data_IF_319935743284
#
_entry.id   IF_319935743284
#
_cell.length_a   1.000
_cell.length_b   1.000
_cell.length_c   1.000
_cell.angle_alpha   90.00
_cell.angle_beta   90.00
_cell.angle_gamma   90.00
#
_symmetry.space_group_name_H-M   'P 1'
#
loop_
_entity.id
_entity.type
_entity.pdbx_description
1 polymer ?
#
# COMPACT_ATOMS: atom_id res chain seq x y z
N UNK A 1 30.82 7.45 -23.25
CA UNK A 1 29.94 6.51 -23.02
C UNK A 1 28.44 7.39 -22.37
N UNK A 2 27.58 7.23 -23.76
CA UNK A 2 26.30 7.77 -23.54
C UNK A 2 24.96 7.01 -22.26
N UNK A 3 25.27 7.68 -21.65
CA UNK A 3 24.01 7.15 -20.52
C UNK A 3 22.97 7.21 -21.34
N UNK A 4 22.03 5.78 -21.63
CA UNK A 4 20.50 5.83 -22.38
C UNK A 4 20.15 6.78 -21.15
N UNK A 5 18.96 7.82 -22.18
CA UNK A 5 18.18 8.44 -21.59
C UNK A 5 17.38 8.11 -20.92
N UNK A 6 16.88 8.00 -19.58
CA UNK A 6 15.90 7.41 -18.91
C UNK A 6 13.99 7.61 -19.85
N UNK A 7 13.06 6.87 -20.41
CA UNK A 7 12.72 7.30 -21.01
C UNK A 7 11.21 7.43 -20.11
N UNK A 8 11.24 7.33 -18.53
CA UNK A 8 10.87 7.13 -17.94
C UNK A 8 10.47 8.39 -16.36
N UNK A 9 11.36 8.93 -16.74
CA UNK A 9 12.25 10.21 -16.02
C UNK A 9 10.90 11.56 -15.21
N UNK A 10 10.23 11.64 -16.42
CA UNK A 10 8.60 12.37 -15.67
C UNK A 10 7.48 11.85 -14.83
N UNK A 11 7.67 10.13 -15.15
CA UNK A 11 6.68 9.28 -14.12
C UNK A 11 7.71 9.19 -13.02
N UNK A 12 8.41 9.30 -13.02
CA UNK A 12 9.97 8.64 -11.81
C UNK A 12 9.62 9.64 -10.87
N UNK A 13 9.98 11.02 -11.46
CA UNK A 13 9.50 12.26 -10.81
C UNK A 13 8.48 12.07 -10.20
N UNK A 14 7.27 12.13 -10.48
CA UNK A 14 6.21 11.94 -10.05
C UNK A 14 5.84 10.97 -8.48
N UNK A 15 6.33 9.70 -9.17
CA UNK A 15 6.07 8.51 -7.82
C UNK A 15 7.16 9.15 -7.02
N UNK A 16 8.23 9.35 -6.68
CA UNK A 16 8.70 10.40 -5.68
C UNK A 16 8.77 11.32 -5.23
N UNK A 17 7.52 12.22 -5.43
CA UNK A 17 7.47 13.83 -5.54
C UNK A 17 5.93 13.01 -4.58
N UNK A 18 5.35 11.84 -5.12
CA UNK A 18 4.29 11.53 -4.23
C UNK A 18 4.62 10.96 -2.86
N UNK A 19 5.59 10.12 -2.95
CA UNK A 19 6.39 9.19 -1.50
C UNK A 19 6.44 10.67 -0.45
N UNK A 20 7.38 11.60 -0.91
CA UNK A 20 7.33 12.45 0.00
C UNK A 20 6.53 13.58 0.47
N UNK A 21 5.60 13.67 -0.13
CA UNK A 21 4.36 14.80 0.28
C UNK A 21 3.37 14.77 0.45
N UNK A 22 3.09 13.07 0.47
CA UNK A 22 2.02 12.31 0.54
C UNK A 22 1.80 11.75 2.48
N UNK A 23 1.08 11.37 3.33
CA UNK A 23 1.12 10.48 4.38
C UNK A 23 0.40 9.47 4.36
N UNK A 24 -0.08 8.87 3.15
CA UNK A 24 -0.76 7.92 2.74
C UNK A 24 -0.29 6.44 3.77
N UNK A 25 1.10 6.16 3.27
CA UNK A 25 1.55 4.93 3.34
C UNK A 25 1.70 5.10 4.91
N UNK A 26 2.39 6.51 5.41
CA UNK A 26 2.19 6.04 6.67
C UNK A 26 1.06 6.12 7.87
N UNK A 27 -0.14 6.60 7.47
CA UNK A 27 -1.06 6.73 8.16
C UNK A 27 -1.81 4.94 7.58
N UNK A 28 -1.32 4.49 6.64
CA UNK A 28 -2.02 3.10 6.34
C UNK A 28 -0.99 1.91 7.35
N UNK A 29 0.29 2.51 7.56
CA UNK A 29 0.86 1.56 8.42
C UNK A 29 0.55 1.63 10.22
N UNK A 30 0.18 3.46 10.30
CA UNK A 30 -0.35 3.70 11.85
C UNK A 30 -0.95 2.92 11.71
N UNK A 31 -2.30 2.84 11.13
CA UNK A 31 -3.62 2.46 11.01
C UNK A 31 -3.82 0.70 11.59
N UNK A 32 -2.36 -0.15 10.64
CA UNK A 32 -2.09 -1.71 10.81
C UNK A 32 -1.79 -1.75 12.35
N UNK A 33 -0.88 -0.68 12.83
CA UNK A 33 -0.55 -0.68 13.98
C UNK A 33 -0.75 -0.83 15.29
N UNK A 34 -1.58 0.64 14.65
CA UNK A 34 -2.30 1.07 16.39
C UNK A 34 -3.89 0.61 16.66
N UNK A 35 -4.30 0.06 15.63
CA UNK A 35 -5.98 -0.55 15.39
C UNK A 35 -5.93 -1.98 14.98
N UNK A 36 -4.84 -2.87 14.17
CA UNK A 36 -4.89 -4.29 14.61
C UNK A 36 -4.07 -4.59 14.80
N UNK A 37 -3.08 -3.86 15.42
CA UNK A 37 -2.32 -4.34 16.50
C UNK A 37 -1.37 -5.61 16.03
N UNK A 38 -1.29 -6.57 17.05
CA UNK A 38 -0.52 -8.12 16.63
C UNK A 38 -1.47 -8.54 15.85
N UNK A 39 -1.26 -9.11 14.33
CA UNK A 39 -1.84 -9.89 13.34
C UNK A 39 -1.22 -11.21 13.48
N UNK A 40 -1.18 -11.65 14.43
CA UNK A 40 -1.16 -13.35 14.43
C UNK A 40 -2.54 -14.00 14.02
N UNK A 41 -2.16 -14.95 12.53
CA UNK A 41 -3.01 -16.11 12.45
C UNK A 41 -3.83 -16.24 13.67
N UNK A 42 -5.60 -16.08 12.72
CA UNK A 42 -6.89 -16.44 13.71
C UNK A 42 -7.05 -15.58 14.78
N UNK A 43 -6.57 -14.28 14.95
CA UNK A 43 -6.46 -13.22 15.96
C UNK A 43 -7.50 -12.15 15.35
N UNK A 44 -8.49 -11.50 15.91
CA UNK A 44 -9.29 -10.74 15.35
C UNK A 44 -8.94 -9.42 14.64
N UNK A 45 -7.24 -8.94 15.06
CA UNK A 45 -6.23 -8.49 13.95
C UNK A 45 -5.70 -8.87 12.91
N UNK A 46 -5.94 -10.32 12.81
CA UNK A 46 -5.54 -10.86 11.57
C UNK A 46 -6.67 -10.62 10.30
N UNK A 47 -7.79 -10.86 10.27
CA UNK A 47 -8.99 -11.15 9.58
C UNK A 47 -9.14 -9.29 9.12
N UNK A 48 -9.06 -8.46 10.26
CA UNK A 48 -9.38 -7.11 10.45
C UNK A 48 -8.04 -6.38 9.41
N UNK A 49 -7.00 -6.69 9.66
CA UNK A 49 -5.74 -6.46 8.86
C UNK A 49 -6.09 -6.16 6.92
N UNK A 50 -6.43 -8.12 7.17
CA UNK A 50 -6.52 -8.58 5.54
C UNK A 50 -7.76 -7.60 4.64
N UNK A 51 -9.02 -7.44 5.52
CA UNK A 51 -10.09 -6.53 4.70
C UNK A 51 -9.69 -4.84 4.85
N UNK A 52 -8.80 -4.62 5.95
CA UNK A 52 -8.53 -3.23 5.62
C UNK A 52 -7.63 -3.17 4.40
N UNK A 53 -6.60 -3.91 3.90
CA UNK A 53 -5.70 -3.88 2.73
C UNK A 53 -6.61 -3.87 1.30
N UNK A 54 -7.63 -4.99 1.75
CA UNK A 54 -8.28 -5.35 0.84
C UNK A 54 -9.41 -3.78 0.47
N UNK A 55 -10.00 -3.31 1.20
CA UNK A 55 -10.32 -1.89 1.14
C UNK A 55 -9.39 -0.63 0.67
N UNK A 56 -8.30 -0.93 1.30
CA UNK A 56 -7.31 -0.05 0.70
C UNK A 56 -6.70 -0.34 -1.21
N UNK A 57 -6.81 -1.43 -1.49
CA UNK A 57 -6.86 -1.53 -2.66
C UNK A 57 -7.73 -1.48 -3.59
N UNK A 58 -8.90 -1.06 -3.39
CA UNK A 58 -10.17 -1.61 -3.88
C UNK A 58 -10.47 0.54 -3.98
N UNK A 59 -9.95 1.12 -2.82
CA UNK A 59 -10.01 2.70 -2.92
C UNK A 59 -8.82 3.19 -3.92
N UNK A 60 -7.64 2.70 -4.25
CA UNK A 60 -6.78 3.14 -4.96
C UNK A 60 -7.03 2.68 -6.57
N UNK A 61 -7.78 2.24 -6.65
CA UNK A 61 -8.42 1.80 -8.11
C UNK A 61 -8.06 0.56 -8.31
N UNK A 62 -7.12 0.05 -7.53
CA UNK A 62 -6.82 -1.88 -8.24
C UNK A 62 -7.71 -2.30 -8.23
N UNK A 63 -7.67 -3.14 -9.84
CA UNK A 63 -8.77 -4.02 -10.26
C UNK A 63 -8.61 -5.74 -9.43
N UNK A 64 -9.66 -6.08 -9.86
CA UNK A 64 -9.44 -7.49 -9.49
C UNK A 64 -9.43 -7.84 -8.00
N UNK A 65 -9.70 -7.09 -6.58
CA UNK A 65 -8.89 -7.17 -5.79
C UNK A 65 -9.71 -8.06 -5.00
N UNK A 66 -9.25 -9.55 -4.42
CA UNK A 66 -10.13 -10.55 -3.69
C UNK A 66 -9.14 -11.02 -2.82
N UNK A 67 -10.09 -11.51 -1.55
CA UNK A 67 -8.66 -12.53 -0.40
C UNK A 67 -8.68 -13.51 -0.95
N UNK A 68 -7.67 -14.26 -0.82
CA UNK A 68 -7.45 -15.86 -0.62
C UNK A 68 -7.43 -16.54 0.39
N UNK A 69 -7.80 -17.24 0.82
CA UNK A 69 -8.10 -19.05 1.98
C UNK A 69 -7.05 -19.46 1.78
N UNK A 70 -6.35 -19.65 2.74
CA UNK A 70 -5.28 -20.95 2.70
C UNK A 70 -6.21 -22.23 3.47
#
# INVERSE_FOLDING_TARGET
>A
MNAMVNPYLDVDKKIVSEIYTSSEAMDTLKTLCDVYGSRFPGTPGDIGSVNYMKDKFEEYGVDDVAVERY
#
